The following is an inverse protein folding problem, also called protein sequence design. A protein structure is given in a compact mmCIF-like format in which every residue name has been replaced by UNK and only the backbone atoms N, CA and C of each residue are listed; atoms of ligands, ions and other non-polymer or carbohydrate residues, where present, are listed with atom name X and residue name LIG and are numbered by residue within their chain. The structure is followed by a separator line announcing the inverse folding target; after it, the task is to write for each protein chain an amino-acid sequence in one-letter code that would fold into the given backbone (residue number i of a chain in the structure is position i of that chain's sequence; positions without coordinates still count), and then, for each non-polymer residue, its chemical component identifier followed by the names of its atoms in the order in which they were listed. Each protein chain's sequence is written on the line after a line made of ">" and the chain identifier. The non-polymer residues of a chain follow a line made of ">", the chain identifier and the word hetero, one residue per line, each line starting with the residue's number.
data_IF_762736157995
#
_entry.id   IF_762736157995
#
_cell.length_a   1.000
_cell.length_b   1.000
_cell.length_c   1.000
_cell.angle_alpha   90.00
_cell.angle_beta   90.00
_cell.angle_gamma   90.00
#
_symmetry.space_group_name_H-M   'P 1'
#
loop_
_entity.id
_entity.type
_entity.pdbx_description
1 polymer ?
#
# COMPACT_ATOMS: atom_id res chain seq x y z
N UNK A 1 -8.19 30.77 17.57
CA UNK A 1 -7.34 30.04 16.27
C UNK A 1 -6.34 29.33 17.16
N UNK A 2 -6.40 27.46 17.00
CA UNK A 2 -6.34 26.49 17.25
C UNK A 2 -4.70 25.89 17.35
N UNK A 3 -3.61 26.13 17.30
CA UNK A 3 -2.67 25.69 17.52
C UNK A 3 -2.15 24.62 16.98
N UNK A 4 -1.35 24.82 15.76
CA UNK A 4 -1.17 23.53 14.56
C UNK A 4 -0.66 22.24 15.60
N UNK A 5 0.18 22.60 16.95
CA UNK A 5 0.82 21.59 17.99
C UNK A 5 -0.15 20.63 18.30
N UNK A 6 -1.93 20.99 18.42
CA UNK A 6 -2.55 20.05 18.91
C UNK A 6 -3.09 18.73 18.24
N UNK A 7 -2.50 19.10 16.76
CA UNK A 7 -3.14 17.91 15.90
C UNK A 7 -1.52 16.25 16.42
N UNK A 8 -0.50 16.90 17.20
CA UNK A 8 0.48 16.10 16.69
C UNK A 8 0.20 15.32 18.49
N UNK A 9 -1.36 15.28 19.15
CA UNK A 9 -1.64 14.72 20.40
C UNK A 9 -2.92 13.50 20.15
N UNK A 10 -2.97 13.07 18.98
CA UNK A 10 -3.52 12.15 18.69
C UNK A 10 -3.04 10.77 18.91
N UNK A 11 -2.36 10.38 20.11
CA UNK A 11 -1.85 9.53 20.81
C UNK A 11 -3.31 8.61 21.18
N UNK A 12 -3.75 7.84 20.34
CA UNK A 12 -4.30 6.74 21.13
C UNK A 12 -5.27 5.95 19.32
N UNK A 13 -4.99 5.31 18.38
CA UNK A 13 -5.98 4.48 18.42
C UNK A 13 -4.47 2.80 18.57
N UNK A 14 -4.97 2.05 18.84
CA UNK A 14 -4.65 1.25 19.01
C UNK A 14 -3.73 0.23 18.36
N UNK A 15 -2.44 0.32 18.58
CA UNK A 15 -2.24 -2.15 18.00
C UNK A 15 -1.44 -2.20 16.25
N UNK A 16 -1.13 -1.13 16.05
CA UNK A 16 -0.03 -1.64 14.52
C UNK A 16 0.75 -0.49 14.26
N UNK A 17 1.89 -0.69 14.08
CA UNK A 17 3.16 -0.39 14.17
C UNK A 17 2.50 0.81 12.48
N UNK A 18 2.07 2.18 12.90
CA UNK A 18 1.67 3.10 11.97
C UNK A 18 2.48 3.25 11.34
N UNK A 19 2.48 2.84 9.50
CA UNK A 19 3.92 3.37 8.40
C UNK A 19 2.91 4.48 7.90
N UNK A 20 3.57 5.87 7.58
CA UNK A 20 3.37 6.30 6.83
C UNK A 20 2.29 6.41 5.70
N UNK A 21 2.01 5.92 5.44
CA UNK A 21 1.29 5.63 3.78
C UNK A 21 0.07 5.27 4.46
N UNK A 22 -0.33 4.40 5.54
CA UNK A 22 -1.37 4.33 6.33
C UNK A 22 -1.83 5.16 7.00
N UNK A 23 -1.15 6.19 7.54
CA UNK A 23 -1.68 7.40 8.03
C UNK A 23 -2.38 8.54 7.53
N UNK A 24 -1.72 8.26 5.58
CA UNK A 24 -2.02 9.29 4.84
C UNK A 24 -3.21 9.04 4.15
N UNK A 25 -3.54 7.78 3.60
CA UNK A 25 -4.95 7.07 3.67
C UNK A 25 -6.09 6.98 4.53
N UNK A 26 -5.75 7.12 5.58
CA UNK A 26 -6.97 7.44 6.93
C UNK A 26 -7.48 9.23 6.69
N UNK A 27 -6.38 10.18 6.26
CA UNK A 27 -6.33 11.40 6.23
C UNK A 27 -7.15 11.72 4.93
N UNK A 28 -6.78 10.72 3.81
CA UNK A 28 -7.64 11.16 2.59
C UNK A 28 -8.66 10.46 2.94
N UNK A 29 -9.41 9.57 3.20
CA UNK A 29 -10.36 8.76 4.39
C UNK A 29 -11.46 10.26 4.92
N UNK A 30 -10.39 10.91 5.54
CA UNK A 30 -11.32 12.05 6.42
C UNK A 30 -11.31 13.02 5.61
N UNK A 31 -10.76 13.34 4.38
CA UNK A 31 -11.07 14.83 3.91
C UNK A 31 -11.75 14.33 2.65
N UNK A 32 -11.86 13.49 1.77
CA UNK A 32 -12.72 13.31 0.65
C UNK A 32 -13.97 13.99 0.70
N UNK A 33 -14.97 13.56 1.73
CA UNK A 33 -15.95 14.00 2.40
C UNK A 33 -16.61 15.80 2.07
N UNK A 34 -15.30 16.57 2.29
CA UNK A 34 -15.04 17.86 2.18
C UNK A 34 -14.80 18.39 0.93
N UNK A 35 -14.41 17.79 -0.18
CA UNK A 35 -14.81 18.12 -1.33
C UNK A 35 -15.60 17.61 -2.51
N UNK A 36 -16.82 16.62 -1.87
CA UNK A 36 -17.64 16.35 -2.49
C UNK A 36 -18.67 17.25 -3.30
N UNK A 37 -18.98 17.60 -2.81
CA UNK A 37 -19.80 19.22 -3.41
C UNK A 37 -18.79 20.56 -3.74
N UNK A 38 -17.78 21.09 -3.07
CA UNK A 38 -16.65 22.02 -3.30
C UNK A 38 -15.99 21.66 -4.95
N UNK A 39 -15.30 20.91 -4.96
CA UNK A 39 -14.39 20.68 -5.97
C UNK A 39 -14.56 18.94 -5.91
N UNK A 40 -15.37 18.73 -7.43
CA UNK A 40 -15.03 16.88 -7.78
C UNK A 40 -13.73 16.80 -8.37
N UNK A 41 -13.40 17.85 -9.31
CA UNK A 41 -12.04 17.81 -10.21
C UNK A 41 -10.87 16.91 -8.78
N UNK A 42 -10.79 18.20 -7.59
CA UNK A 42 -9.87 17.86 -6.73
C UNK A 42 -9.96 16.01 -5.88
N UNK A 43 -11.34 16.02 -5.85
CA UNK A 43 -11.71 14.58 -5.27
C UNK A 43 -11.43 13.35 -6.36
N UNK A 44 -11.76 13.59 -7.51
CA UNK A 44 -11.41 12.69 -8.22
C UNK A 44 -9.96 12.35 -8.75
N UNK A 45 -8.99 13.37 -8.46
CA UNK A 45 -7.58 12.96 -8.36
C UNK A 45 -7.38 12.48 -6.75
N UNK A 46 -7.86 13.20 -5.86
CA UNK A 46 -7.48 12.15 -4.55
C UNK A 46 -8.27 10.79 -4.47
N UNK A 47 -9.05 10.45 -5.29
CA UNK A 47 -9.27 8.99 -5.46
C UNK A 47 -8.47 8.31 -6.37
N UNK A 48 -7.83 8.79 -7.65
CA UNK A 48 -7.18 8.33 -8.10
C UNK A 48 -5.73 7.72 -7.28
N UNK A 49 -5.67 9.04 -6.64
CA UNK A 49 -3.85 9.01 -5.37
C UNK A 49 -4.43 7.75 -4.39
N UNK A 50 -5.49 7.66 -3.93
CA UNK A 50 -6.25 6.50 -3.21
C UNK A 50 -5.23 5.44 -3.28
N UNK A 51 -5.85 4.66 -4.86
CA UNK A 51 -5.28 3.53 -4.96
C UNK A 51 -3.80 3.37 -5.11
N UNK A 52 -3.08 4.25 -5.55
CA UNK A 52 -1.65 4.01 -5.56
C UNK A 52 -1.10 4.17 -4.48
N UNK A 53 -2.15 5.09 -2.89
CA UNK A 53 -0.96 4.72 -1.70
C UNK A 53 -1.84 3.53 -0.87
N UNK A 54 -2.37 2.77 -1.31
CA UNK A 54 -3.12 1.62 -0.90
C UNK A 54 -2.12 0.63 -1.51
N UNK A 55 -2.02 0.35 -2.54
CA UNK A 55 -0.93 -0.63 -3.13
C UNK A 55 0.48 -0.75 -2.68
N UNK A 56 0.81 0.84 -2.37
CA UNK A 56 2.07 1.11 -1.56
C UNK A 56 2.16 0.61 -0.57
N UNK A 57 1.41 0.82 0.58
CA UNK A 57 1.05 0.20 1.77
C UNK A 57 1.30 -0.96 1.86
N UNK A 58 0.52 -1.94 1.19
CA UNK A 58 0.85 -3.14 1.21
C UNK A 58 2.14 -4.07 0.87
N UNK A 59 2.79 -3.07 -0.31
CA UNK A 59 3.62 -3.21 -1.03
C UNK A 59 5.35 -2.99 0.14
N UNK A 60 4.95 -2.28 0.85
CA UNK A 60 5.77 -1.54 2.01
C UNK A 60 5.51 -2.56 2.98
N UNK A 61 4.34 -3.40 3.35
CA UNK A 61 4.45 -4.37 4.45
C UNK A 61 5.29 -5.52 3.71
N UNK A 62 5.12 -5.67 2.61
CA UNK A 62 5.16 -7.18 1.95
C UNK A 62 7.16 -7.52 2.31
N UNK A 63 7.56 -5.69 2.11
CA UNK A 63 9.07 -5.46 2.26
C UNK A 63 9.52 -5.48 3.66
N UNK A 64 8.96 -5.00 4.17
CA UNK A 64 8.78 -4.91 5.66
C UNK A 64 9.16 -6.58 6.49
N UNK A 65 8.20 -7.61 5.68
CA UNK A 65 8.05 -9.10 6.28
C UNK A 65 9.54 -9.23 5.53
N UNK A 66 9.90 -9.13 4.26
CA UNK A 66 11.42 -9.75 3.80
C UNK A 66 12.54 -8.86 4.90
N UNK A 67 12.31 -7.97 5.32
CA UNK A 67 13.41 -7.18 5.86
C UNK A 67 13.65 -7.67 6.98
N UNK A 68 12.85 -8.20 8.27
CA UNK A 68 12.90 -9.11 9.61
C UNK A 68 13.50 -10.47 8.42
N UNK A 69 12.80 -11.25 7.79
CA UNK A 69 13.44 -12.24 7.56
C UNK A 69 14.73 -12.35 7.30
N UNK A 70 15.36 -11.34 6.80
CA UNK A 70 16.77 -10.26 6.98
C UNK A 70 17.55 -10.16 7.90
N UNK A 71 16.87 -9.76 8.76
CA UNK A 71 17.41 -9.16 9.87
C UNK A 71 17.33 -10.47 11.66
N UNK A 72 16.39 -11.02 11.10
CA UNK A 72 16.16 -12.25 12.46
C UNK A 72 17.08 -13.31 12.25
N UNK A 73 17.48 -13.59 11.32
CA UNK A 73 18.36 -14.81 10.66
C UNK A 73 20.04 -14.73 11.24
N UNK A 74 20.87 -15.68 11.93
CA UNK A 74 21.91 -16.06 11.50
C UNK A 74 21.70 -16.68 10.11
N UNK A 75 22.06 -15.64 9.01
CA UNK A 75 22.03 -15.60 7.44
C UNK A 75 23.53 -15.52 7.23
N UNK A 76 23.72 -16.62 6.35
CA UNK A 76 24.79 -17.07 5.12
C UNK A 76 24.30 -16.30 3.97
N UNK A 77 25.37 -16.20 2.74
CA UNK A 77 24.81 -15.79 1.60
C UNK A 77 24.11 -16.43 1.09
N UNK A 78 23.73 -17.72 1.12
CA UNK A 78 22.62 -19.09 0.76
C UNK A 78 21.40 -18.65 1.16
N UNK A 79 21.27 -18.28 2.46
CA UNK A 79 19.94 -18.07 3.20
C UNK A 79 19.67 -16.90 2.63
N UNK A 80 20.55 -15.81 2.59
CA UNK A 80 20.32 -14.32 1.77
C UNK A 80 19.88 -14.60 0.83
N UNK A 81 20.59 -15.03 -0.05
CA UNK A 81 19.93 -15.46 -1.43
C UNK A 81 18.60 -16.43 -1.86
N UNK A 82 18.52 -16.68 -0.95
CA UNK A 82 17.10 -17.85 -0.84
C UNK A 82 15.80 -17.06 -0.62
N UNK A 83 16.18 -16.10 0.38
CA UNK A 83 15.31 -14.91 1.18
C UNK A 83 14.39 -14.12 -0.12
N UNK A 84 15.94 -13.46 -0.66
CA UNK A 84 15.38 -12.49 -1.79
C UNK A 84 14.78 -13.41 -3.12
N UNK A 85 15.36 -14.13 -3.60
CA UNK A 85 15.12 -15.18 -4.43
C UNK A 85 13.43 -15.18 -4.32
N UNK A 86 12.91 -16.24 -3.33
CA UNK A 86 11.23 -16.31 -3.05
C UNK A 86 10.53 -15.09 -2.80
N UNK A 87 11.32 -14.05 -2.82
CA UNK A 87 10.55 -12.93 -2.25
C UNK A 87 10.47 -12.24 -4.50
N UNK A 88 11.44 -12.02 -4.59
CA UNK A 88 11.50 -12.17 -6.42
C UNK A 88 10.06 -12.80 -7.28
N UNK A 89 10.07 -14.05 -6.57
CA UNK A 89 9.50 -15.61 -7.08
C UNK A 89 8.26 -14.96 -6.60
N UNK A 90 7.45 -14.57 -5.69
CA UNK A 90 5.85 -13.57 -4.69
C UNK A 90 5.66 -12.30 -5.62
N UNK A 91 7.11 -11.79 -5.91
CA UNK A 91 6.55 -9.98 -6.60
C UNK A 91 5.77 -10.96 -8.20
N UNK A 92 6.19 -12.01 -8.77
CA UNK A 92 5.83 -12.24 -10.21
C UNK A 92 4.15 -12.93 -9.87
N UNK A 93 3.94 -13.80 -8.52
CA UNK A 93 2.83 -14.48 -8.27
C UNK A 93 1.74 -13.35 -7.78
N UNK A 94 2.25 -12.05 -7.19
CA UNK A 94 1.31 -10.66 -7.12
C UNK A 94 0.75 -10.13 -8.49
N UNK A 95 1.72 -9.54 -9.17
CA UNK A 95 1.32 -9.72 -10.55
C UNK A 95 0.82 -10.31 -11.18
N UNK A 96 0.86 -11.47 -11.35
CA UNK A 96 -0.72 -12.74 -12.42
C UNK A 96 -1.91 -12.66 -11.57
N UNK A 97 -1.76 -12.43 -9.57
CA UNK A 97 -2.91 -12.15 -8.97
C UNK A 97 -3.58 -11.28 -9.61
N UNK A 98 -3.08 -10.12 -9.19
CA UNK A 98 -3.52 -8.83 -9.63
C UNK A 98 -4.20 -8.61 -10.88
N UNK A 99 -3.72 -9.19 -11.79
CA UNK A 99 -3.94 -8.92 -12.81
C UNK A 99 -5.81 -10.12 -13.37
N UNK A 100 -5.83 -10.58 -12.10
CA UNK A 100 -6.83 -11.60 -12.34
C UNK A 100 -7.91 -10.87 -11.38
N UNK A 101 -7.46 -10.19 -10.91
CA UNK A 101 -8.44 -9.65 -9.83
C UNK A 101 -8.11 -10.09 -7.95
N UNK A 102 -7.70 -10.80 -8.13
CA UNK A 102 -7.25 -12.08 -6.69
C UNK A 102 -6.06 -10.85 -5.89
N UNK A 103 -7.19 -9.85 -4.97
CA UNK A 103 -6.68 -8.87 -4.10
C UNK A 103 -6.35 -9.60 -2.85
N UNK A 104 -6.59 -10.96 -2.51
CA UNK A 104 -6.31 -11.57 -0.72
C UNK A 104 -5.49 -11.15 -0.08
N UNK A 105 -4.26 -11.19 -1.01
CA UNK A 105 -2.93 -11.01 -0.51
C UNK A 105 -2.72 -8.90 -0.11
N UNK A 106 -3.26 -8.72 -0.43
CA UNK A 106 -3.40 -6.85 -0.39
C UNK A 106 -4.78 -6.49 0.31
N UNK A 107 -4.55 -6.33 1.68
CA UNK A 107 -5.65 -6.42 2.50
C UNK A 107 -5.99 -4.87 2.50
N UNK A 108 -5.18 -3.74 2.21
CA UNK A 108 -5.48 -2.24 1.76
C UNK A 108 -6.07 -2.35 0.12
N UNK A 109 -6.05 -2.62 -0.58
CA UNK A 109 -6.11 -2.52 -2.20
C UNK A 109 -7.46 -3.92 -1.63
N UNK A 110 -7.48 -4.86 -1.38
CA UNK A 110 -9.18 -5.28 -1.46
C UNK A 110 -10.13 -4.59 -0.88
N UNK A 111 -9.40 -3.65 0.28
CA UNK A 111 -10.47 -2.53 1.09
C UNK A 111 -10.99 -2.01 0.17
N UNK A 112 -10.53 -1.19 -0.74
CA UNK A 112 -10.25 -0.35 -1.04
C UNK A 112 -11.49 -0.72 -2.56
N UNK A 113 -11.18 -1.93 -2.78
CA UNK A 113 -11.76 -2.64 -4.27
C UNK A 113 -13.29 -3.06 -3.67
N UNK A 114 -13.53 -2.81 -2.43
CA UNK A 114 -14.87 -3.02 -1.64
C UNK A 114 -15.70 -1.69 -1.52
N UNK A 115 -14.83 -0.91 -1.60
CA UNK A 115 -15.63 0.75 -1.64
C UNK A 115 -15.65 1.50 -2.52
N UNK A 116 -14.52 1.01 -3.48
CA UNK A 116 -15.00 1.97 -5.06
C UNK A 116 -14.60 0.78 -5.64
N UNK A 117 -15.25 0.83 -6.81
CA UNK A 117 -15.04 -0.12 -7.94
C UNK A 117 -13.96 0.59 -9.21
N UNK A 118 -12.75 0.12 -8.63
CA UNK A 118 -10.94 0.44 -9.12
C UNK A 118 -11.44 0.26 -10.56
N UNK A 119 -10.72 1.01 -11.38
CA UNK A 119 -10.84 1.23 -12.68
C UNK A 119 -9.65 -0.08 -13.38
N UNK A 120 -10.28 -0.63 -13.92
CA UNK A 120 -9.33 -1.81 -14.72
C UNK A 120 -7.45 -1.07 -14.96
N UNK A 121 -7.45 0.38 -15.34
CA UNK A 121 -6.85 0.81 -15.34
C UNK A 121 -5.79 0.98 -14.56
N UNK A 122 -6.25 0.96 -13.14
CA UNK A 122 -5.38 0.78 -12.08
C UNK A 122 -4.81 0.19 -11.31
N UNK A 123 -5.39 -1.31 -11.74
CA UNK A 123 -4.62 -2.45 -11.27
C UNK A 123 -3.61 -2.50 -12.55
N UNK A 124 -3.58 -2.31 -13.67
CA UNK A 124 -2.56 -2.11 -14.94
C UNK A 124 -1.29 -1.32 -14.32
N UNK A 125 -1.23 -0.09 -13.70
CA UNK A 125 -0.54 0.61 -13.44
C UNK A 125 0.40 -0.17 -12.37
N UNK A 126 -0.19 -1.02 -11.48
CA UNK A 126 0.27 -1.45 -10.23
C UNK A 126 1.15 -3.18 -11.08
N UNK A 127 0.59 -3.78 -11.88
CA UNK A 127 1.34 -5.08 -12.31
C UNK A 127 2.75 -4.03 -13.08
N UNK A 128 2.45 -2.90 -13.65
CA UNK A 128 3.74 -2.72 -14.24
C UNK A 128 4.68 -2.03 -13.39
N UNK A 129 4.39 -1.50 -12.30
CA UNK A 129 5.58 -1.11 -10.99
C UNK A 129 5.79 -2.15 -10.15
N UNK A 130 4.71 -3.50 -10.51
CA UNK A 130 5.98 -5.22 -9.60
C UNK A 130 6.67 -5.23 -10.76
N UNK A 131 6.18 -4.73 -11.96
CA UNK A 131 7.19 -5.91 -13.25
C UNK A 131 8.29 -5.19 -12.81
N UNK A 132 8.41 -3.59 -12.94
CA UNK A 132 9.46 -3.33 -12.44
C UNK A 132 11.18 -3.54 -11.51
N UNK A 133 10.13 -3.77 -10.32
CA UNK A 133 10.53 -4.62 -9.33
C UNK A 133 11.25 -5.98 -9.57
N UNK A 134 10.77 -7.07 -10.55
CA UNK A 134 11.35 -8.03 -10.66
C UNK A 134 12.19 -7.96 -11.99
N UNK A 135 12.36 -7.04 -12.62
CA UNK A 135 13.92 -6.62 -13.47
C UNK A 135 15.21 -5.73 -12.87
N UNK A 136 14.68 -5.62 -11.61
CA UNK A 136 16.21 -4.81 -11.08
C UNK A 136 16.50 -5.71 -9.95
#
# INVERSE_FOLDING_TARGET
>A
MRNITDFFCITKFGGYPRCLLNQILRTFEAVLPFFADEDVALRDILQLRKVDIACLADLCGKFKSMKLQLQVGNLNLMKTKSVISAFASKLALYKRNISRGELCQFPKLSELKRCLDPCDQDIEVYCEHLEMLILY
#
